data_IF_517078925019
#
_entry.id   IF_517078925019
#
_cell.length_a   1.000
_cell.length_b   1.000
_cell.length_c   1.000
_cell.angle_alpha   90.00
_cell.angle_beta   90.00
_cell.angle_gamma   90.00
#
_symmetry.space_group_name_H-M   'P 1'
#
loop_
_entity.id
_entity.type
_entity.pdbx_description
1 polymer ?
2 water ?
#
# COMPACT_ATOMS: atom_id res chain seq x y z
N UNK A 2 -5.65 -16.88 -1.85
CA UNK A 2 -5.17 -17.35 -0.55
C UNK A 2 -4.84 -16.16 0.35
N UNK A 3 -3.61 -15.69 0.29
CA UNK A 3 -3.21 -14.53 1.07
C UNK A 3 -3.64 -13.25 0.36
N UNK A 4 -3.95 -12.24 1.16
CA UNK A 4 -4.27 -10.95 0.58
C UNK A 4 -2.99 -10.15 0.35
N UNK A 5 -3.13 -9.07 -0.40
CA UNK A 5 -2.04 -8.13 -0.65
C UNK A 5 -2.50 -6.74 -0.24
N UNK A 6 -1.69 -6.07 0.56
CA UNK A 6 -1.97 -4.67 0.89
C UNK A 6 -1.49 -3.83 -0.29
N UNK A 7 -2.43 -3.20 -0.98
CA UNK A 7 -2.12 -2.51 -2.22
C UNK A 7 -1.58 -1.11 -1.95
N UNK A 8 -0.37 -0.83 -2.43
CA UNK A 8 0.21 0.48 -2.22
C UNK A 8 -0.12 1.40 -3.38
N UNK A 9 -0.03 2.70 -3.08
CA UNK A 9 -0.37 3.75 -4.03
C UNK A 9 0.30 3.55 -5.38
N UNK A 10 1.59 3.22 -5.36
CA UNK A 10 2.33 3.11 -6.61
C UNK A 10 1.72 2.10 -7.58
N UNK A 11 1.09 1.04 -7.07
CA UNK A 11 0.37 0.10 -7.92
C UNK A 11 -1.06 0.56 -8.20
N UNK A 12 -1.77 1.04 -7.17
CA UNK A 12 -3.14 1.49 -7.35
C UNK A 12 -3.25 2.59 -8.42
N UNK A 13 -2.30 3.52 -8.42
CA UNK A 13 -2.31 4.63 -9.38
C UNK A 13 -2.01 4.18 -10.80
N UNK A 14 -1.57 2.93 -10.96
CA UNK A 14 -1.34 2.35 -12.27
C UNK A 14 -2.39 1.31 -12.62
N UNK A 15 -3.41 1.14 -11.78
CA UNK A 15 -4.46 0.16 -12.07
C UNK A 15 -5.07 0.29 -13.46
N UNK A 16 -4.94 1.44 -14.12
CA UNK A 16 -5.53 1.61 -15.44
C UNK A 16 -4.66 1.06 -16.57
N UNK A 17 -3.39 0.78 -16.28
CA UNK A 17 -2.50 0.25 -17.31
C UNK A 17 -2.83 -1.23 -17.56
N UNK A 18 -2.88 -1.69 -18.81
CA UNK A 18 -3.40 -3.04 -19.07
C UNK A 18 -2.72 -4.16 -18.30
N UNK A 19 -1.39 -4.17 -18.20
CA UNK A 19 -0.71 -5.26 -17.50
C UNK A 19 -1.08 -5.24 -16.02
N UNK A 20 -1.18 -4.03 -15.45
CA UNK A 20 -1.50 -3.89 -14.05
C UNK A 20 -2.93 -4.30 -13.80
N UNK A 21 -3.86 -3.82 -14.63
CA UNK A 21 -5.25 -4.26 -14.52
C UNK A 21 -5.34 -5.77 -14.61
N UNK A 22 -4.55 -6.37 -15.50
CA UNK A 22 -4.61 -7.81 -15.67
C UNK A 22 -4.27 -8.53 -14.37
N UNK A 23 -3.32 -7.98 -13.61
CA UNK A 23 -3.02 -8.55 -12.29
C UNK A 23 -4.06 -8.19 -11.23
N UNK A 24 -4.50 -6.94 -11.19
CA UNK A 24 -5.31 -6.47 -10.07
C UNK A 24 -6.76 -6.93 -10.14
N UNK A 25 -7.34 -7.05 -11.34
CA UNK A 25 -8.77 -7.34 -11.41
C UNK A 25 -9.11 -8.72 -10.85
N UNK A 26 -8.37 -9.78 -11.18
CA UNK A 26 -8.70 -11.08 -10.56
C UNK A 26 -8.52 -11.10 -9.06
N UNK A 27 -7.48 -10.42 -8.55
CA UNK A 27 -7.30 -10.36 -7.11
C UNK A 27 -8.48 -9.65 -6.47
N UNK A 28 -8.91 -8.55 -7.08
CA UNK A 28 -10.04 -7.81 -6.54
C UNK A 28 -11.29 -8.66 -6.53
N UNK A 29 -11.58 -9.32 -7.65
CA UNK A 29 -12.78 -10.14 -7.75
C UNK A 29 -12.77 -11.27 -6.73
N UNK A 30 -11.59 -11.77 -6.36
CA UNK A 30 -11.50 -12.82 -5.35
C UNK A 30 -11.35 -12.28 -3.93
N UNK A 31 -11.44 -10.96 -3.73
CA UNK A 31 -11.37 -10.40 -2.40
C UNK A 31 -9.97 -10.45 -1.81
N UNK A 32 -8.94 -10.47 -2.64
CA UNK A 32 -7.58 -10.65 -2.18
C UNK A 32 -6.75 -9.36 -2.16
N UNK A 33 -7.36 -8.22 -2.45
CA UNK A 33 -6.67 -6.95 -2.28
C UNK A 33 -7.15 -6.32 -0.99
N UNK A 34 -6.22 -5.76 -0.22
CA UNK A 34 -6.49 -5.18 1.08
C UNK A 34 -6.17 -3.70 1.10
N UNK A 35 -6.84 -3.01 2.01
CA UNK A 35 -6.65 -1.60 2.26
C UNK A 35 -6.54 -1.38 3.76
N UNK A 36 -5.97 -0.21 4.12
CA UNK A 36 -5.92 0.24 5.49
C UNK A 36 -6.09 1.75 5.51
N UNK A 37 -6.11 2.32 6.71
CA UNK A 37 -6.39 3.74 6.83
C UNK A 37 -5.51 4.59 5.95
N UNK A 38 -4.21 4.33 5.97
CA UNK A 38 -3.29 5.20 5.26
C UNK A 38 -3.32 4.97 3.76
N UNK A 39 -3.56 3.73 3.30
CA UNK A 39 -3.64 3.54 1.85
C UNK A 39 -4.88 4.18 1.28
N UNK A 40 -5.97 4.18 2.05
CA UNK A 40 -7.16 4.91 1.60
C UNK A 40 -6.86 6.40 1.52
N UNK A 41 -6.19 6.98 2.52
CA UNK A 41 -5.84 8.40 2.42
C UNK A 41 -5.02 8.69 1.19
N UNK A 42 -3.99 7.89 0.94
CA UNK A 42 -3.20 8.14 -0.27
C UNK A 42 -4.07 8.06 -1.52
N UNK A 43 -4.99 7.11 -1.57
CA UNK A 43 -5.86 6.96 -2.74
C UNK A 43 -6.74 8.20 -2.91
N UNK A 44 -7.19 8.79 -1.81
CA UNK A 44 -8.10 9.92 -1.89
C UNK A 44 -7.53 11.15 -2.56
N UNK A 45 -6.20 11.26 -2.62
CA UNK A 45 -5.58 12.38 -3.32
C UNK A 45 -5.99 12.39 -4.78
N UNK A 46 -6.33 11.24 -5.33
CA UNK A 46 -6.65 11.14 -6.74
C UNK A 46 -8.05 11.64 -7.08
N UNK A 47 -8.87 11.97 -6.09
CA UNK A 47 -10.21 12.47 -6.36
C UNK A 47 -10.15 13.72 -7.22
N UNK A 48 -11.18 13.88 -8.05
CA UNK A 48 -11.29 15.02 -8.95
C UNK A 48 -12.43 15.95 -8.58
N UNK A 49 -13.10 15.71 -7.47
CA UNK A 49 -14.14 16.59 -6.92
C UNK A 49 -14.51 16.00 -5.56
N UNK A 50 -15.24 16.77 -4.77
CA UNK A 50 -15.70 16.25 -3.49
C UNK A 50 -16.55 15.00 -3.67
N UNK A 51 -17.50 15.05 -4.59
CA UNK A 51 -18.34 13.87 -4.82
C UNK A 51 -17.51 12.71 -5.32
N UNK A 52 -16.50 12.97 -6.15
CA UNK A 52 -15.62 11.91 -6.61
C UNK A 52 -14.85 11.30 -5.46
N UNK A 53 -14.47 12.10 -4.46
CA UNK A 53 -13.82 11.54 -3.28
C UNK A 53 -14.76 10.55 -2.59
N UNK A 54 -16.05 10.89 -2.53
CA UNK A 54 -17.04 9.95 -1.99
C UNK A 54 -17.15 8.70 -2.86
N UNK A 55 -17.16 8.87 -4.18
CA UNK A 55 -17.21 7.73 -5.10
C UNK A 55 -16.03 6.82 -4.90
N UNK A 56 -14.84 7.40 -4.77
CA UNK A 56 -13.63 6.62 -4.56
C UNK A 56 -13.70 5.87 -3.24
N UNK A 57 -14.21 6.52 -2.20
CA UNK A 57 -14.34 5.82 -0.93
C UNK A 57 -15.27 4.62 -1.03
N UNK A 58 -16.40 4.82 -1.68
CA UNK A 58 -17.34 3.71 -1.89
C UNK A 58 -16.68 2.58 -2.67
N UNK A 59 -15.93 2.92 -3.72
CA UNK A 59 -15.21 1.90 -4.48
C UNK A 59 -14.24 1.13 -3.61
N UNK A 60 -13.46 1.84 -2.81
CA UNK A 60 -12.46 1.15 -2.00
C UNK A 60 -13.12 0.24 -0.98
N UNK A 61 -14.22 0.69 -0.37
CA UNK A 61 -14.87 -0.18 0.60
C UNK A 61 -15.52 -1.39 -0.08
N UNK A 62 -15.94 -1.24 -1.35
CA UNK A 62 -16.51 -2.36 -2.09
C UNK A 62 -15.46 -3.33 -2.60
N UNK A 63 -14.27 -2.85 -2.92
CA UNK A 63 -13.29 -3.59 -3.71
C UNK A 63 -12.12 -4.14 -2.93
N UNK A 64 -11.79 -3.58 -1.76
CA UNK A 64 -10.63 -4.02 -1.01
C UNK A 64 -11.03 -4.34 0.41
N UNK A 65 -10.49 -5.44 0.91
CA UNK A 65 -10.72 -5.87 2.28
C UNK A 65 -9.98 -4.98 3.26
N UNK A 66 -10.68 -4.51 4.28
CA UNK A 66 -10.07 -3.72 5.33
C UNK A 66 -9.20 -4.54 6.25
N UNK A 67 -8.04 -3.98 6.61
CA UNK A 67 -7.23 -4.49 7.71
C UNK A 67 -6.94 -3.32 8.66
N UNK A 68 -6.91 -3.61 9.95
CA UNK A 68 -6.68 -2.58 10.95
C UNK A 68 -5.23 -2.15 11.01
N UNK A 69 -5.03 -0.99 11.62
CA UNK A 69 -3.71 -0.42 11.84
C UNK A 69 -3.42 -0.45 13.33
N UNK A 70 -2.57 -1.36 13.81
CA UNK A 70 -2.28 -1.42 15.24
C UNK A 70 -1.47 -0.20 15.66
N UNK A 71 -1.56 0.11 16.95
CA UNK A 71 -0.84 1.27 17.48
C UNK A 71 0.65 1.05 17.57
N UNK A 72 1.14 -0.13 17.20
CA UNK A 72 2.56 -0.41 17.15
C UNK A 72 3.22 0.14 15.92
N UNK A 73 2.46 0.61 14.93
CA UNK A 73 3.09 0.98 13.66
C UNK A 73 4.05 2.14 13.82
N UNK A 74 3.79 3.02 14.77
CA UNK A 74 4.62 4.22 14.88
C UNK A 74 6.04 3.89 15.29
N UNK A 75 6.20 3.05 16.31
CA UNK A 75 7.51 2.60 16.72
C UNK A 75 8.11 1.67 15.69
N UNK A 76 7.31 0.75 15.11
CA UNK A 76 7.89 -0.11 14.09
C UNK A 76 8.45 0.72 12.93
N UNK A 77 7.70 1.72 12.49
CA UNK A 77 8.18 2.57 11.42
C UNK A 77 9.45 3.30 11.83
N UNK A 78 9.55 3.72 13.09
CA UNK A 78 10.76 4.38 13.57
C UNK A 78 11.96 3.43 13.52
N UNK A 79 11.75 2.16 13.89
CA UNK A 79 12.82 1.17 13.82
C UNK A 79 13.28 0.97 12.38
N UNK A 80 12.34 0.85 11.45
CA UNK A 80 12.69 0.66 10.06
C UNK A 80 13.45 1.87 9.55
N UNK A 81 12.93 3.07 9.87
CA UNK A 81 13.61 4.30 9.48
C UNK A 81 15.03 4.34 10.02
N UNK A 82 15.23 3.95 11.27
CA UNK A 82 16.59 3.91 11.82
C UNK A 82 17.49 3.00 11.00
N UNK A 83 16.98 1.83 10.60
CA UNK A 83 17.80 0.89 9.84
C UNK A 83 18.07 1.37 8.42
N UNK A 84 17.24 2.28 7.90
CA UNK A 84 17.44 2.89 6.59
C UNK A 84 18.36 4.08 6.63
N UNK A 85 18.72 4.56 7.82
CA UNK A 85 19.39 5.87 7.93
C UNK A 85 20.82 5.85 7.44
N UNK A 86 21.62 4.85 7.77
CA UNK A 86 23.02 4.97 7.39
C UNK A 86 23.19 5.02 5.88
N UNK A 87 22.34 4.31 5.14
CA UNK A 87 22.39 4.34 3.69
C UNK A 87 21.78 5.60 3.09
N UNK A 88 21.07 6.38 3.91
CA UNK A 88 20.46 7.61 3.44
C UNK A 88 19.05 7.45 2.95
N UNK A 89 18.47 6.25 3.06
CA UNK A 89 17.16 6.02 2.51
C UNK A 89 16.08 6.60 3.41
N UNK A 90 16.40 6.94 4.65
CA UNK A 90 15.42 7.61 5.48
C UNK A 90 15.00 8.95 4.90
N UNK A 91 15.80 9.56 4.03
CA UNK A 91 15.47 10.83 3.42
C UNK A 91 14.74 10.70 2.11
N UNK A 92 14.53 9.49 1.61
CA UNK A 92 13.78 9.30 0.39
C UNK A 92 12.59 8.35 0.55
N UNK A 93 12.61 7.43 1.49
CA UNK A 93 11.48 6.55 1.76
C UNK A 93 10.42 7.36 2.51
N UNK A 94 9.24 7.42 1.94
CA UNK A 94 8.19 8.28 2.47
C UNK A 94 7.58 7.69 3.73
N UNK A 95 7.21 8.56 4.65
CA UNK A 95 6.64 8.14 5.94
C UNK A 95 5.44 7.21 5.75
N UNK A 96 4.50 7.53 4.85
CA UNK A 96 3.37 6.61 4.66
C UNK A 96 3.78 5.20 4.26
N UNK A 97 4.89 5.06 3.49
CA UNK A 97 5.33 3.74 3.07
C UNK A 97 5.85 2.92 4.23
N UNK A 98 6.51 3.58 5.19
CA UNK A 98 6.91 2.90 6.42
C UNK A 98 5.71 2.36 7.17
N UNK A 99 4.65 3.17 7.24
CA UNK A 99 3.44 2.74 7.93
C UNK A 99 2.79 1.57 7.20
N UNK A 100 2.66 1.69 5.89
CA UNK A 100 2.09 0.60 5.09
C UNK A 100 2.86 -0.70 5.33
N UNK A 101 4.19 -0.62 5.31
CA UNK A 101 4.99 -1.81 5.56
C UNK A 101 4.70 -2.38 6.93
N UNK A 102 4.61 -1.52 7.95
CA UNK A 102 4.34 -2.03 9.30
C UNK A 102 2.97 -2.69 9.39
N UNK A 103 1.96 -2.11 8.71
CA UNK A 103 0.63 -2.73 8.71
C UNK A 103 0.68 -4.10 8.06
N UNK A 104 1.31 -4.18 6.89
CA UNK A 104 1.35 -5.44 6.16
C UNK A 104 2.09 -6.49 6.97
N UNK A 105 3.21 -6.09 7.58
CA UNK A 105 3.97 -7.01 8.41
C UNK A 105 3.14 -7.53 9.56
N UNK A 106 2.41 -6.63 10.23
CA UNK A 106 1.56 -7.05 11.33
C UNK A 106 0.57 -8.12 10.90
N UNK A 107 -0.04 -7.94 9.74
CA UNK A 107 -1.05 -8.88 9.28
C UNK A 107 -0.46 -10.08 8.53
N UNK A 108 0.84 -10.11 8.32
CA UNK A 108 1.45 -11.21 7.61
C UNK A 108 1.06 -11.29 6.15
N UNK A 109 0.82 -10.16 5.51
CA UNK A 109 0.42 -10.10 4.10
C UNK A 109 1.44 -9.33 3.28
N UNK A 110 1.70 -9.68 2.02
CA UNK A 110 2.65 -8.89 1.23
C UNK A 110 2.11 -7.51 0.91
N UNK A 111 3.02 -6.55 0.74
CA UNK A 111 2.69 -5.30 0.06
C UNK A 111 2.81 -5.51 -1.43
N UNK A 112 1.77 -5.16 -2.18
CA UNK A 112 1.81 -5.15 -3.64
C UNK A 112 2.03 -3.72 -4.11
N UNK A 113 3.09 -3.49 -4.87
CA UNK A 113 3.57 -2.12 -5.07
C UNK A 113 4.16 -1.99 -6.46
N UNK A 114 4.58 -0.75 -6.78
CA UNK A 114 5.43 -0.50 -7.94
C UNK A 114 6.44 0.57 -7.53
N UNK A 115 7.21 0.29 -6.48
CA UNK A 115 8.20 1.23 -5.95
C UNK A 115 9.30 0.45 -5.25
N UNK A 116 10.54 0.59 -5.74
CA UNK A 116 11.69 -0.10 -5.16
C UNK A 116 11.86 0.17 -3.65
N UNK A 117 11.28 1.25 -3.15
CA UNK A 117 11.41 1.54 -1.74
C UNK A 117 10.82 0.44 -0.86
N UNK A 118 9.79 -0.26 -1.35
CA UNK A 118 9.29 -1.40 -0.58
C UNK A 118 10.29 -2.55 -0.52
N UNK A 119 11.12 -2.70 -1.55
CA UNK A 119 12.20 -3.67 -1.48
C UNK A 119 13.29 -3.23 -0.50
N UNK A 120 13.54 -1.92 -0.42
CA UNK A 120 14.50 -1.43 0.58
C UNK A 120 14.00 -1.69 2.00
N UNK A 121 12.71 -1.48 2.25
CA UNK A 121 12.15 -1.79 3.56
C UNK A 121 12.26 -3.30 3.83
N UNK A 122 11.87 -4.13 2.84
CA UNK A 122 11.85 -5.56 3.06
C UNK A 122 13.25 -6.14 3.28
N UNK A 123 14.28 -5.49 2.74
CA UNK A 123 15.63 -5.94 3.04
C UNK A 123 15.90 -5.91 4.54
N UNK A 124 15.27 -4.98 5.25
CA UNK A 124 15.39 -4.87 6.70
C UNK A 124 14.43 -5.79 7.42
N UNK A 125 13.15 -5.72 7.08
CA UNK A 125 12.16 -6.45 7.87
C UNK A 125 12.04 -7.91 7.48
N UNK A 126 12.48 -8.27 6.28
CA UNK A 126 12.31 -9.60 5.72
C UNK A 126 10.86 -9.92 5.42
N UNK A 127 9.98 -8.93 5.41
CA UNK A 127 8.59 -9.19 5.13
C UNK A 127 8.36 -9.39 3.64
N UNK A 128 7.29 -10.06 3.26
CA UNK A 128 7.04 -10.27 1.83
C UNK A 128 6.55 -9.00 1.15
N UNK A 129 7.11 -8.73 -0.03
CA UNK A 129 6.67 -7.64 -0.89
C UNK A 129 6.67 -8.14 -2.32
N UNK A 130 5.83 -7.55 -3.16
CA UNK A 130 5.72 -8.03 -4.53
C UNK A 130 5.41 -6.89 -5.51
N UNK A 131 6.20 -6.81 -6.57
CA UNK A 131 5.88 -5.91 -7.68
C UNK A 131 4.57 -6.35 -8.32
N UNK A 132 3.68 -5.39 -8.60
CA UNK A 132 2.38 -5.74 -9.17
C UNK A 132 2.57 -6.38 -10.53
N UNK A 133 3.54 -5.88 -11.30
CA UNK A 133 3.98 -6.53 -12.52
C UNK A 133 5.50 -6.46 -12.49
N UNK A 134 6.13 -7.36 -13.24
CA UNK A 134 7.58 -7.42 -13.22
C UNK A 134 8.14 -6.02 -13.50
N UNK A 135 9.10 -5.54 -12.72
CA UNK A 135 9.56 -4.16 -12.91
C UNK A 135 10.12 -3.89 -14.29
N UNK A 136 10.86 -4.84 -14.86
CA UNK A 136 11.38 -4.68 -16.20
C UNK A 136 10.29 -4.72 -17.26
#
# INVERSE_FOLDING_TARGET
MTTRYLLAKSAAYRAHLPAVRHRLEPLMERGLLARCGITDLEFGVSARSREDHRTLGTYRRDALEYVNTPDTVWVRAWEIQEALTDKGFHRSVKIPDLIIAAVAEHHGIPVMHYDQDFERIAAITRQPVEWVVAPGTALEHHHHHH
#
